data_IF_376910598135
#
_entry.id   IF_376910598135
#
_cell.length_a   1.000
_cell.length_b   1.000
_cell.length_c   1.000
_cell.angle_alpha   90.00
_cell.angle_beta   90.00
_cell.angle_gamma   90.00
#
_symmetry.space_group_name_H-M   'P 1'
#
loop_
_entity.id
_entity.type
_entity.pdbx_description
1 polymer ?
#
# COMPACT_ATOMS: atom_id res chain seq x y z
N UNK A 1 12.50 -20.61 11.97
CA UNK A 1 12.12 -19.67 12.54
C UNK A 1 11.67 -18.44 11.63
N UNK A 2 10.68 -18.43 11.14
CA UNK A 2 10.27 -16.72 10.13
C UNK A 2 10.01 -15.91 11.34
N UNK A 3 11.42 -14.74 11.47
CA UNK A 3 10.60 -13.63 12.33
C UNK A 3 9.68 -12.65 11.72
N UNK A 4 8.39 -13.01 12.01
CA UNK A 4 7.08 -12.47 12.02
C UNK A 4 8.22 -10.66 12.33
N UNK A 5 8.55 -10.39 11.36
CA UNK A 5 8.71 -8.36 12.20
C UNK A 5 7.63 -8.29 11.86
N UNK A 6 7.27 -7.72 13.37
CA UNK A 6 6.37 -6.87 13.41
C UNK A 6 6.42 -5.44 13.17
N UNK A 7 5.83 -5.35 11.81
CA UNK A 7 5.67 -3.94 11.05
C UNK A 7 5.75 -3.18 12.27
N UNK A 8 6.40 -2.02 12.71
CA UNK A 8 6.58 -0.72 13.43
C UNK A 8 5.39 -0.24 12.15
N UNK A 9 4.63 0.85 13.03
CA UNK A 9 3.88 2.33 12.68
C UNK A 9 4.30 3.18 11.95
N UNK A 10 5.41 3.47 12.11
CA UNK A 10 6.65 4.13 11.64
C UNK A 10 6.84 3.88 10.58
N UNK A 11 8.03 2.43 10.36
CA UNK A 11 8.03 1.61 9.15
C UNK A 11 6.89 1.83 7.94
N UNK A 12 5.79 0.43 8.70
CA UNK A 12 4.89 0.79 7.42
C UNK A 12 4.22 2.09 6.79
N UNK A 13 4.07 3.47 7.62
CA UNK A 13 3.90 4.79 7.40
C UNK A 13 5.08 4.84 6.27
N UNK A 14 6.27 5.07 6.33
CA UNK A 14 7.23 5.29 5.78
C UNK A 14 7.15 4.62 3.96
N UNK A 15 7.12 2.97 4.43
CA UNK A 15 6.98 2.14 2.99
C UNK A 15 5.58 2.79 2.44
N UNK A 16 4.73 3.38 3.12
CA UNK A 16 3.33 3.45 2.54
C UNK A 16 3.77 4.87 1.47
N UNK A 17 4.50 5.96 2.30
CA UNK A 17 4.90 6.71 1.38
C UNK A 17 5.74 6.70 0.14
N UNK A 18 6.82 6.29 0.13
CA UNK A 18 7.66 5.40 -0.64
C UNK A 18 6.79 5.13 -1.94
N UNK A 19 5.95 3.97 -1.38
CA UNK A 19 5.25 3.79 -2.64
C UNK A 19 4.45 4.80 -3.47
N UNK A 20 3.74 5.48 -2.77
CA UNK A 20 2.79 6.92 -3.08
C UNK A 20 3.43 7.88 -4.41
N UNK A 21 5.15 7.93 -3.32
CA UNK A 21 5.81 8.53 -4.47
C UNK A 21 6.37 8.23 -5.46
N UNK A 22 6.62 6.83 -5.31
CA UNK A 22 6.94 6.31 -6.80
C UNK A 22 5.97 6.17 -7.68
N UNK A 23 4.63 5.34 -7.36
CA UNK A 23 3.14 5.22 -8.32
C UNK A 23 2.76 6.62 -8.32
N UNK A 24 3.16 7.91 -8.43
CA UNK A 24 3.22 9.34 -8.94
C UNK A 24 4.30 9.11 -10.21
N UNK A 25 5.21 8.58 -10.07
CA UNK A 25 6.40 8.33 -11.18
C UNK A 25 5.76 7.39 -12.20
N UNK A 26 5.88 6.43 -12.05
CA UNK A 26 5.69 4.83 -12.72
C UNK A 26 4.44 4.04 -12.63
N UNK A 27 3.90 3.87 -13.62
CA UNK A 27 2.80 3.79 -14.09
C UNK A 27 2.28 2.36 -14.12
N UNK A 28 3.22 1.28 -13.92
CA UNK A 28 3.99 0.24 -14.35
C UNK A 28 3.32 -0.45 -12.59
N UNK A 29 4.08 0.38 -12.09
CA UNK A 29 4.09 0.65 -10.73
C UNK A 29 2.92 0.84 -9.63
N UNK A 30 2.26 1.50 -10.49
CA UNK A 30 1.37 2.50 -10.22
C UNK A 30 -0.19 1.13 -9.94
N UNK A 31 0.27 0.69 -11.73
CA UNK A 31 -0.76 -0.63 -11.70
C UNK A 31 -0.67 -1.74 -10.99
N UNK A 32 0.56 -2.34 -10.64
CA UNK A 32 0.52 -2.89 -9.02
C UNK A 32 0.29 -2.62 -8.12
N UNK A 33 0.32 -1.50 -7.37
CA UNK A 33 -0.43 -1.09 -6.17
C UNK A 33 -1.61 -1.44 -6.68
N UNK A 34 -2.18 -1.10 -7.81
CA UNK A 34 -4.04 -1.66 -7.52
C UNK A 34 -4.51 -2.71 -7.29
N UNK A 35 -3.38 -3.68 -8.25
CA UNK A 35 -3.86 -4.67 -8.55
C UNK A 35 -3.20 -5.95 -7.58
N UNK A 36 -2.18 -5.51 -7.02
CA UNK A 36 -1.12 -6.58 -5.77
C UNK A 36 -0.64 -5.59 -4.76
N UNK A 37 -1.57 -4.85 -4.13
CA UNK A 37 -0.78 -4.11 -2.77
C UNK A 37 0.29 -4.46 -2.13
N UNK A 38 -0.08 -5.93 -1.90
CA UNK A 38 1.17 -6.44 -0.84
C UNK A 38 2.08 -6.34 -1.89
N UNK A 39 2.08 -7.20 -2.63
CA UNK A 39 3.41 -7.59 -3.49
C UNK A 39 4.44 -6.08 -3.89
N UNK A 40 3.09 -4.64 -4.53
CA UNK A 40 4.05 -3.19 -3.95
C UNK A 40 4.85 -3.28 -2.86
N UNK A 41 4.22 -3.13 -1.72
CA UNK A 41 4.22 -3.41 0.05
C UNK A 41 5.79 -4.22 0.00
N UNK A 42 5.96 -5.67 -0.39
CA UNK A 42 6.82 -5.53 -0.76
C UNK A 42 7.92 -5.59 -1.56
N UNK A 43 7.52 -5.18 -2.41
CA UNK A 43 8.72 -4.50 -3.61
C UNK A 43 9.60 -3.26 -2.75
N UNK A 44 8.78 -2.51 -2.57
CA UNK A 44 9.66 -1.77 -0.94
C UNK A 44 10.10 -1.39 -0.33
N UNK A 45 8.99 -2.42 0.80
CA UNK A 45 9.91 -2.84 2.16
C UNK A 45 11.03 -3.94 1.91
N UNK A 46 11.48 -4.55 1.15
CA UNK A 46 12.04 -6.14 1.20
C UNK A 46 11.81 -6.91 1.73
N UNK A 47 10.62 -7.14 2.50
CA UNK A 47 9.87 -7.96 3.30
C UNK A 47 8.70 -8.22 3.58
N UNK A 48 7.76 -9.59 3.88
CA UNK A 48 6.59 -9.62 3.41
C UNK A 48 5.60 -8.95 4.54
N UNK A 49 4.55 -8.53 4.44
CA UNK A 49 3.25 -7.61 4.81
C UNK A 49 2.22 -8.46 4.84
N UNK A 50 2.23 -9.12 5.99
CA UNK A 50 0.89 -9.92 6.21
C UNK A 50 -0.26 -9.48 7.33
N UNK A 51 -0.19 -8.22 8.04
CA UNK A 51 -1.00 -7.63 9.03
C UNK A 51 -2.63 -7.30 8.92
N UNK A 52 -2.71 -6.27 7.68
CA UNK A 52 -3.65 -5.82 7.46
C UNK A 52 -4.22 -6.72 5.71
N UNK A 53 -5.35 -6.04 5.46
CA UNK A 53 -5.44 -5.91 4.14
C UNK A 53 -5.23 -4.52 3.70
N UNK A 54 -4.37 -4.27 2.74
CA UNK A 54 -4.24 -2.92 2.26
C UNK A 54 -4.50 -2.65 0.87
N UNK A 55 -5.61 -1.86 0.63
CA UNK A 55 -6.10 -1.49 -0.52
C UNK A 55 -5.76 -0.36 -1.39
N UNK A 56 -5.24 0.25 -2.31
CA UNK A 56 -5.00 1.45 -3.05
C UNK A 56 -5.91 1.73 -4.22
N UNK A 57 -6.01 2.85 -3.73
CA UNK A 57 -7.47 3.57 -4.79
C UNK A 57 -6.88 4.37 -5.50
N UNK A 58 -7.26 4.75 -6.88
CA UNK A 58 -7.04 5.64 -7.90
C UNK A 58 -7.58 7.07 -7.49
N UNK A 59 -9.01 6.84 -7.10
CA UNK A 59 -9.52 8.20 -7.03
C UNK A 59 -9.43 8.32 -5.50
N UNK A 60 -9.57 9.31 -4.98
CA UNK A 60 -10.73 9.91 -3.30
C UNK A 60 -11.74 9.46 -3.58
N UNK A 61 -12.69 9.50 -4.44
CA UNK A 61 -14.46 9.15 -4.62
C UNK A 61 -14.64 7.23 -4.37
N UNK A 62 -13.59 6.55 -4.29
CA UNK A 62 -13.65 5.29 -4.04
C UNK A 62 -13.54 5.08 -2.86
N UNK A 63 -13.10 5.68 -1.93
CA UNK A 63 -12.03 5.48 -0.34
C UNK A 63 -13.68 5.35 0.18
N UNK A 64 -14.42 5.94 -0.04
CA UNK A 64 -16.15 5.47 0.98
C UNK A 64 -16.61 4.02 0.95
N UNK A 65 -16.15 3.20 -0.13
CA UNK A 65 -16.60 2.35 -0.34
C UNK A 65 -16.04 0.86 0.76
N UNK A 66 -14.50 0.92 0.74
CA UNK A 66 -13.68 0.26 1.63
C UNK A 66 -13.85 0.58 3.08
N UNK A 67 -14.54 1.77 3.53
CA UNK A 67 -14.25 2.17 4.79
C UNK A 67 -14.51 1.01 5.84
N UNK A 68 -15.34 0.05 5.49
CA UNK A 68 -16.62 -0.55 6.50
C UNK A 68 -15.97 -1.78 6.93
N UNK A 69 -14.94 -2.10 6.55
CA UNK A 69 -14.07 -3.24 7.20
C UNK A 69 -12.83 -3.52 8.43
N UNK A 70 -13.19 -3.59 9.84
CA UNK A 70 -11.85 -3.06 10.49
C UNK A 70 -10.66 -3.45 10.28
N UNK A 71 -10.71 -4.49 9.15
CA UNK A 71 -8.89 -4.80 9.39
C UNK A 71 -8.35 -4.51 7.80
N UNK A 72 -9.22 -3.63 7.01
CA UNK A 72 -9.04 -3.01 6.05
C UNK A 72 -8.29 -1.55 5.66
N UNK A 73 -6.41 -1.62 5.45
CA UNK A 73 -6.41 -0.22 5.43
C UNK A 73 -6.70 0.37 3.66
N UNK A 74 -7.02 1.65 3.60
CA UNK A 74 -7.30 2.38 2.68
C UNK A 74 -6.45 3.52 2.46
N UNK A 75 -5.56 3.56 1.09
CA UNK A 75 -4.41 4.58 0.64
C UNK A 75 -4.94 4.56 -0.82
N UNK A 76 -5.21 6.46 -0.32
CA UNK A 76 -5.13 6.73 -2.36
C UNK A 76 -3.73 7.16 -2.94
N UNK A 77 -3.24 6.80 -3.78
CA UNK A 77 -2.64 6.99 -4.53
C UNK A 77 -2.40 8.29 -5.36
N UNK A 78 -1.13 9.38 -5.50
CA UNK A 78 -1.66 10.77 -5.99
C UNK A 78 -1.48 10.63 -7.37
N UNK A 79 -2.18 11.80 -8.30
CA UNK A 79 -2.13 11.92 -9.44
C UNK A 79 -0.61 11.46 -10.21
N UNK A 80 -0.36 10.77 -11.37
CA UNK A 80 0.66 11.07 -12.29
C UNK A 80 1.40 11.81 -12.56
N UNK A 81 2.57 12.40 -12.10
CA UNK A 81 3.29 13.84 -12.56
C UNK A 81 4.15 13.68 -13.99
#
# INVERSE_FOLDING_TARGET
MVRNADWTYVEFMTTINDIRRRASLDRDFRHKCLSSPHSAIEQVAGHPYETHHVIFLDDIREAKLYTDSPNTLTFVLPELV
#
